data_IF_917485357037
#
_entry.id   IF_917485357037
#
_cell.length_a   1.000
_cell.length_b   1.000
_cell.length_c   1.000
_cell.angle_alpha   90.00
_cell.angle_beta   90.00
_cell.angle_gamma   90.00
#
_symmetry.space_group_name_H-M   'P 1'
#
loop_
_entity.id
_entity.type
_entity.pdbx_description
1 polymer ?
#
# COMPACT_ATOMS: atom_id res chain seq x y z
N UNK A 1 -6.84 10.07 8.12
CA UNK A 1 -8.28 10.25 9.06
C UNK A 1 -8.46 10.82 10.66
N UNK A 2 -9.21 11.63 10.74
CA UNK A 2 -9.25 12.53 11.94
C UNK A 2 -10.37 11.85 12.23
N UNK A 3 -11.45 11.42 13.12
CA UNK A 3 -12.58 10.75 13.55
C UNK A 3 -12.63 10.66 15.35
N UNK A 4 -14.12 10.99 15.42
CA UNK A 4 -14.43 10.29 16.92
C UNK A 4 -15.39 8.98 16.62
N UNK A 5 -15.95 9.16 15.01
CA UNK A 5 -16.74 7.95 15.15
C UNK A 5 -16.49 6.73 14.69
N UNK A 6 -16.84 5.91 15.49
CA UNK A 6 -16.49 4.44 15.45
C UNK A 6 -16.63 3.72 14.10
N UNK A 7 -17.14 4.19 13.26
CA UNK A 7 -17.62 3.23 12.03
C UNK A 7 -16.63 3.87 11.04
N UNK A 8 -16.24 5.21 10.94
CA UNK A 8 -14.96 5.39 9.71
C UNK A 8 -13.63 4.83 10.45
N UNK A 9 -13.72 5.47 12.05
CA UNK A 9 -12.41 4.77 12.65
C UNK A 9 -12.06 3.40 12.50
N UNK A 10 -12.87 2.19 12.48
CA UNK A 10 -12.83 1.01 11.99
C UNK A 10 -12.48 0.44 10.86
N UNK A 11 -13.05 1.08 9.68
CA UNK A 11 -12.73 1.18 8.45
C UNK A 11 -11.41 1.52 8.06
N UNK A 12 -11.20 3.30 8.79
CA UNK A 12 -9.31 3.55 8.20
C UNK A 12 -8.39 2.67 8.95
N UNK A 13 -8.74 1.71 10.33
CA UNK A 13 -8.02 1.01 10.68
C UNK A 13 -7.66 -0.13 10.15
N UNK A 14 -9.10 -0.87 9.37
CA UNK A 14 -8.51 -2.19 9.01
C UNK A 14 -7.89 -2.01 8.05
N UNK A 15 -7.79 -0.87 6.97
CA UNK A 15 -7.22 -0.51 5.76
C UNK A 15 -5.60 0.26 5.97
N UNK A 16 -5.35 0.06 7.41
CA UNK A 16 -4.05 0.76 7.63
C UNK A 16 -3.73 2.11 7.12
N UNK A 17 -4.55 2.99 7.12
CA UNK A 17 -4.45 4.56 6.61
C UNK A 17 -4.13 5.12 8.00
N UNK A 18 -3.88 6.27 8.07
CA UNK A 18 -3.02 6.86 9.34
C UNK A 18 -4.35 7.24 9.63
N UNK A 19 -4.73 7.28 11.10
CA UNK A 19 -5.98 7.50 12.25
C UNK A 19 -5.43 8.37 13.08
N UNK A 20 -6.32 9.21 13.23
CA UNK A 20 -6.06 10.06 14.52
C UNK A 20 -7.75 10.23 14.77
N UNK A 21 -7.38 9.46 16.14
CA UNK A 21 -9.13 9.03 16.73
C UNK A 21 -9.59 10.17 18.69
N UNK A 22 -10.30 10.91 17.96
CA UNK A 22 -10.49 11.98 19.55
C UNK A 22 -11.42 11.25 20.25
N UNK A 23 -10.93 11.58 21.19
CA UNK A 23 -11.85 11.28 22.51
C UNK A 23 -11.63 12.21 23.51
N UNK A 24 -13.01 12.93 23.82
CA UNK A 24 -13.15 13.82 24.74
C UNK A 24 -14.28 13.52 26.00
N UNK A 25 -15.65 12.86 25.79
CA UNK A 25 -16.15 12.43 26.60
C UNK A 25 -16.26 10.90 26.85
N UNK A 26 -15.77 10.49 25.56
CA UNK A 26 -16.21 8.76 25.41
C UNK A 26 -14.76 7.99 25.85
N UNK A 27 -14.71 7.27 26.01
CA UNK A 27 -13.76 6.11 26.35
C UNK A 27 -13.03 5.01 24.96
N UNK A 28 -11.84 5.30 24.84
CA UNK A 28 -10.96 4.32 23.58
C UNK A 28 -11.17 2.89 23.76
N UNK A 29 -11.36 2.48 25.16
CA UNK A 29 -10.86 1.14 25.52
C UNK A 29 -12.86 0.67 24.77
N UNK A 30 -13.60 0.96 24.50
CA UNK A 30 -15.09 0.81 24.53
C UNK A 30 -15.42 1.21 23.27
N UNK A 31 -14.96 2.59 22.14
CA UNK A 31 -15.30 2.36 20.86
C UNK A 31 -14.23 3.00 19.99
N UNK A 32 -12.90 2.68 20.62
CA UNK A 32 -11.68 3.80 19.79
C UNK A 32 -11.38 2.20 18.48
N UNK A 33 -10.38 2.52 18.22
CA UNK A 33 -9.31 1.36 17.44
C UNK A 33 -8.86 -0.13 18.02
N UNK A 34 -9.48 -0.96 17.15
CA UNK A 34 -8.96 -2.09 17.45
C UNK A 34 -7.56 -2.34 18.33
N UNK A 35 -6.72 -1.60 18.22
CA UNK A 35 -5.54 -2.28 19.05
C UNK A 35 -5.50 -1.25 20.63
N UNK A 36 -6.63 -0.56 20.67
CA UNK A 36 -6.99 0.18 21.96
C UNK A 36 -8.14 0.25 22.66
N UNK A 37 -8.86 -1.33 22.00
CA UNK A 37 -10.02 -1.65 22.81
C UNK A 37 -9.46 -2.63 23.97
N UNK A 38 -10.40 -3.09 24.34
CA UNK A 38 -10.10 -3.98 25.81
C UNK A 38 -9.31 -5.92 25.23
N UNK A 39 -8.24 -6.08 25.06
CA UNK A 39 -7.90 -7.27 25.03
C UNK A 39 -9.01 -8.90 25.22
N UNK A 40 -9.96 -8.64 24.02
CA UNK A 40 -11.20 -9.77 23.64
C UNK A 40 -12.59 -9.36 23.42
N UNK A 41 -12.85 -8.16 23.10
CA UNK A 41 -13.85 -7.23 22.65
C UNK A 41 -14.10 -7.87 20.96
N UNK A 42 -12.96 -7.44 20.22
CA UNK A 42 -12.81 -8.05 18.77
C UNK A 42 -11.96 -8.82 18.39
N UNK A 43 -12.64 -10.03 17.67
CA UNK A 43 -12.00 -10.87 17.28
C UNK A 43 -11.64 -10.60 15.47
N UNK A 44 -10.40 -10.00 15.35
CA UNK A 44 -9.68 -9.64 14.49
C UNK A 44 -9.25 -11.11 13.18
N UNK A 45 -10.14 -11.00 12.27
CA UNK A 45 -9.73 -12.64 11.71
C UNK A 45 -7.80 -12.56 11.59
N UNK A 46 -7.92 -13.76 11.66
CA UNK A 46 -6.00 -13.89 12.02
C UNK A 46 -5.17 -13.37 10.37
N UNK A 47 -5.47 -13.57 9.68
CA UNK A 47 -5.22 -13.28 7.97
C UNK A 47 -5.18 -11.18 7.88
N UNK A 48 -6.01 -10.86 9.22
CA UNK A 48 -5.50 -9.39 8.76
C UNK A 48 -4.32 -8.63 10.17
N UNK A 49 -3.26 -8.62 9.56
CA UNK A 49 -2.07 -8.11 10.12
C UNK A 49 -2.44 -6.71 10.20
N UNK A 50 -3.02 -6.04 11.88
CA UNK A 50 -3.00 -5.26 12.14
C UNK A 50 -1.48 -3.54 11.96
N UNK A 51 -2.04 -2.41 11.02
CA UNK A 51 -0.89 -1.48 11.00
C UNK A 51 -1.22 -0.60 12.48
N UNK A 52 -0.02 -0.32 12.69
CA UNK A 52 0.49 0.82 14.50
C UNK A 52 0.18 1.91 13.99
N UNK A 53 -0.80 2.50 12.77
CA UNK A 53 -0.61 3.93 12.40
C UNK A 53 -1.77 4.60 12.88
N UNK A 54 -1.99 4.42 13.97
CA UNK A 54 -3.34 4.96 14.97
C UNK A 54 -3.02 5.33 15.66
N UNK A 55 -3.22 7.08 16.18
CA UNK A 55 -2.96 7.86 17.63
C UNK A 55 -4.23 7.97 17.75
N UNK A 56 -4.31 8.02 19.37
CA UNK A 56 -5.44 7.91 19.83
C UNK A 56 -5.76 9.57 20.81
N UNK A 57 -5.54 10.81 20.71
CA UNK A 57 -6.21 11.95 21.38
C UNK A 57 -7.02 11.55 22.29
N UNK A 58 -7.00 11.70 23.41
CA UNK A 58 -7.99 11.55 24.83
C UNK A 58 -7.45 12.80 25.61
N UNK A 59 -8.29 13.13 26.43
CA UNK A 59 -8.54 14.21 27.25
C UNK A 59 -9.01 13.82 28.29
N UNK A 60 -8.03 13.28 29.36
CA UNK A 60 -8.96 12.74 31.31
C UNK A 60 -9.57 13.91 31.87
N UNK A 61 -10.67 13.87 31.58
CA UNK A 61 -12.28 14.12 32.70
C UNK A 61 -12.54 13.71 33.51
N UNK A 62 -12.61 14.27 34.09
CA UNK A 62 -13.15 13.52 35.76
C UNK A 62 -14.80 13.27 35.22
N UNK A 63 -15.22 13.43 34.55
CA UNK A 63 -17.04 13.44 33.79
C UNK A 63 -16.54 12.22 32.93
N UNK A 64 -15.88 12.14 32.22
CA UNK A 64 -15.76 11.10 31.02
C UNK A 64 -15.30 8.87 31.86
N UNK A 65 -16.12 8.44 31.32
CA UNK A 65 -17.29 8.61 30.34
C UNK A 65 -18.31 9.05 30.14
N UNK A 66 -18.65 9.75 29.13
CA UNK A 66 -20.11 10.72 29.36
C UNK A 66 -21.04 10.03 28.31
N UNK A 67 -21.73 9.61 28.28
CA UNK A 67 -22.98 9.88 27.26
C UNK A 67 -24.03 10.78 27.19
N UNK A 68 -24.30 11.43 27.75
CA UNK A 68 -25.25 12.48 28.01
C UNK A 68 -25.19 13.29 26.74
N UNK A 69 -26.72 13.44 26.43
CA UNK A 69 -26.68 14.76 25.19
C UNK A 69 -26.90 16.23 25.37
N UNK A 70 -26.62 16.62 26.73
CA UNK A 70 -26.78 18.01 27.46
C UNK A 70 -25.70 17.44 28.58
N UNK A 71 -25.01 18.16 28.41
CA UNK A 71 -24.02 18.77 29.62
C UNK A 71 -24.17 18.86 30.96
N UNK A 72 -24.05 18.18 32.04
CA UNK A 72 -24.44 18.16 33.57
C UNK A 72 -23.74 19.20 34.02
N UNK A 73 -22.37 19.36 33.73
CA UNK A 73 -21.15 20.45 34.12
C UNK A 73 -21.34 21.72 33.14
N UNK A 74 -22.36 21.66 32.25
CA UNK A 74 -22.08 23.31 31.32
C UNK A 74 -20.86 23.75 31.04
N UNK A 75 -20.15 22.73 30.52
CA UNK A 75 -18.63 22.87 30.44
C UNK A 75 -18.59 22.04 29.24
N UNK A 76 -17.76 22.56 27.72
CA UNK A 76 -17.62 22.05 26.88
C UNK A 76 -16.32 21.27 26.56
N UNK A 77 -15.04 21.54 27.80
CA UNK A 77 -13.76 20.60 27.71
C UNK A 77 -13.98 19.57 27.26
N UNK A 78 -14.94 18.39 26.71
CA UNK A 78 -14.78 17.95 26.02
C UNK A 78 -14.90 17.53 24.75
N UNK A 79 -15.15 18.93 24.37
CA UNK A 79 -15.41 19.08 22.46
C UNK A 79 -14.26 19.79 22.31
N UNK A 80 -13.42 20.93 23.01
CA UNK A 80 -13.04 21.74 22.78
C UNK A 80 -11.28 21.79 23.15
N UNK A 81 -10.72 20.90 24.12
CA UNK A 81 -9.52 20.81 24.66
C UNK A 81 -8.25 19.89 24.36
N UNK A 82 -9.37 19.21 23.34
CA UNK A 82 -8.41 18.95 22.06
C UNK A 82 -8.11 19.90 20.92
N UNK A 83 -6.99 20.41 21.09
CA UNK A 83 -6.82 21.39 20.33
C UNK A 83 -6.60 21.00 18.71
N UNK A 84 -6.51 21.91 17.89
CA UNK A 84 -6.44 21.84 16.28
C UNK A 84 -5.05 21.35 15.95
N UNK A 85 -4.24 22.43 16.91
CA UNK A 85 -2.80 21.81 16.76
C UNK A 85 -2.43 20.57 17.30
N UNK A 86 -2.70 19.93 18.19
CA UNK A 86 -2.48 18.61 18.62
C UNK A 86 -2.62 17.58 17.88
N UNK A 87 -4.33 17.79 17.09
CA UNK A 87 -4.51 17.19 16.27
C UNK A 87 -3.41 17.07 14.60
N UNK A 88 -3.35 18.15 14.44
CA UNK A 88 -2.05 18.39 13.27
C UNK A 88 -1.04 17.88 13.65
N UNK A 89 -0.37 18.08 15.14
CA UNK A 89 1.02 17.59 15.52
C UNK A 89 1.05 16.00 15.39
N UNK A 90 -0.11 15.59 15.99
CA UNK A 90 -0.50 13.57 15.83
C UNK A 90 -0.33 13.28 14.30
N UNK A 91 -0.97 13.92 13.38
CA UNK A 91 -1.23 13.41 11.70
C UNK A 91 0.16 13.54 11.58
N UNK A 92 1.41 14.86 11.53
CA UNK A 92 2.15 14.82 11.35
C UNK A 92 2.86 13.69 11.37
N UNK A 93 3.07 13.21 12.87
CA UNK A 93 3.45 12.12 12.82
C UNK A 93 3.59 10.64 12.43
N UNK A 94 2.48 10.75 11.66
CA UNK A 94 2.08 9.10 11.23
C UNK A 94 1.45 9.04 9.63
N UNK A 95 1.62 10.28 8.72
CA UNK A 95 1.51 10.97 7.37
C UNK A 95 2.81 10.10 6.86
N UNK A 96 2.57 9.05 6.06
CA UNK A 96 3.48 8.68 4.79
C UNK A 96 4.46 9.17 4.68
N UNK A 97 5.63 9.19 4.19
CA UNK A 97 6.46 10.06 3.58
C UNK A 97 7.15 9.66 2.49
N UNK A 98 7.18 8.37 2.25
CA UNK A 98 8.16 8.10 1.40
C UNK A 98 7.71 7.52 -0.23
N UNK A 99 8.04 8.37 -1.20
CA UNK A 99 7.52 7.88 -2.08
C UNK A 99 8.22 6.27 -2.84
N UNK A 100 7.23 5.33 -3.68
CA UNK A 100 7.23 4.39 -4.66
C UNK A 100 7.47 3.99 -5.75
N UNK A 101 8.26 3.66 -6.47
CA UNK A 101 7.91 3.16 -7.35
C UNK A 101 7.85 1.28 -7.85
N UNK A 102 6.23 1.10 -8.05
CA UNK A 102 6.32 -0.42 -8.02
C UNK A 102 6.40 -0.53 -9.53
N UNK A 103 6.93 -2.16 -9.67
CA UNK A 103 7.13 -2.73 -11.04
C UNK A 103 6.18 -4.09 -10.87
N UNK A 104 5.55 -4.43 -11.92
CA UNK A 104 5.17 -5.50 -12.34
C UNK A 104 6.82 -6.45 -12.72
N UNK A 105 6.55 -8.08 -12.57
CA UNK A 105 7.52 -8.52 -13.05
C UNK A 105 7.72 -9.01 -14.88
N UNK A 106 6.95 -9.98 -14.81
CA UNK A 106 6.61 -10.29 -16.06
C UNK A 106 5.87 -9.24 -17.24
N UNK A 107 6.77 -9.47 -18.40
CA UNK A 107 6.42 -8.26 -19.07
C UNK A 107 6.72 -6.70 -18.81
N UNK A 108 7.63 -6.73 -18.01
CA UNK A 108 8.08 -5.44 -17.15
C UNK A 108 9.14 -5.30 -16.92
N UNK A 109 9.46 -6.19 -16.03
CA UNK A 109 11.01 -6.57 -15.75
C UNK A 109 11.56 -7.47 -16.28
N UNK A 110 11.34 -8.57 -17.00
CA UNK A 110 11.79 -9.64 -17.38
C UNK A 110 10.40 -10.09 -18.72
N UNK A 111 10.84 -10.62 -19.87
CA UNK A 111 10.05 -11.26 -20.53
C UNK A 111 9.02 -12.27 -19.89
N UNK A 112 7.86 -12.36 -20.89
CA UNK A 112 6.45 -12.85 -20.14
C UNK A 112 6.98 -14.05 -20.79
N UNK A 113 7.08 -15.44 -20.08
CA UNK A 113 7.64 -16.52 -20.11
C UNK A 113 6.48 -17.63 -20.56
N UNK A 114 4.92 -16.83 -20.04
CA UNK A 114 3.98 -17.88 -19.69
C UNK A 114 4.19 -18.61 -18.61
N UNK A 115 4.03 -18.34 -17.03
CA UNK A 115 4.44 -19.13 -16.37
C UNK A 115 5.95 -19.88 -16.10
N UNK A 116 6.84 -18.82 -16.09
CA UNK A 116 8.45 -18.82 -16.08
C UNK A 116 8.13 -19.82 -14.65
N UNK A 117 8.69 -20.96 -14.81
CA UNK A 117 9.76 -21.97 -13.84
C UNK A 117 10.80 -22.82 -14.12
N UNK A 118 11.27 -22.21 -15.33
CA UNK A 118 12.69 -22.61 -15.38
C UNK A 118 13.85 -21.23 -15.37
N UNK A 119 15.03 -21.56 -15.36
CA UNK A 119 16.20 -20.53 -15.36
C UNK A 119 16.30 -19.98 -16.46
N UNK A 120 16.71 -20.62 -17.26
CA UNK A 120 16.85 -20.94 -18.11
C UNK A 120 16.51 -19.78 -19.38
N UNK A 121 14.95 -19.89 -18.94
CA UNK A 121 13.77 -19.02 -19.59
C UNK A 121 13.68 -17.92 -19.00
N UNK A 122 14.46 -17.19 -18.35
CA UNK A 122 14.51 -16.32 -17.51
C UNK A 122 15.25 -15.06 -18.29
N UNK A 123 14.42 -14.07 -18.87
CA UNK A 123 15.13 -12.93 -19.47
C UNK A 123 14.90 -11.76 -18.89
N UNK A 124 15.91 -11.12 -17.84
CA UNK A 124 15.45 -10.00 -17.38
C UNK A 124 16.02 -8.70 -18.74
N UNK A 125 15.12 -7.58 -18.61
CA UNK A 125 15.56 -6.65 -19.57
C UNK A 125 16.59 -6.12 -18.51
N UNK A 126 17.91 -6.02 -19.60
CA UNK A 126 19.14 -5.26 -19.84
C UNK A 126 18.95 -3.34 -19.10
N UNK A 127 17.52 -3.07 -18.71
CA UNK A 127 17.18 -1.35 -18.21
C UNK A 127 17.50 -1.79 -16.87
N UNK A 128 16.55 -2.59 -16.13
CA UNK A 128 16.34 -2.91 -15.06
C UNK A 128 17.47 -2.82 -14.39
N UNK A 129 18.89 -2.48 -14.76
CA UNK A 129 19.78 -2.22 -13.95
C UNK A 129 19.51 -0.79 -13.30
N UNK A 130 19.05 0.11 -14.24
CA UNK A 130 19.19 1.56 -14.33
C UNK A 130 17.67 2.36 -13.12
N UNK A 131 17.02 1.11 -12.59
CA UNK A 131 15.79 1.35 -12.56
C UNK A 131 16.40 2.00 -11.14
N UNK A 132 17.32 1.46 -10.52
CA UNK A 132 18.14 2.05 -8.98
C UNK A 132 18.76 3.59 -9.26
N UNK A 133 18.95 4.24 -10.54
CA UNK A 133 19.30 5.55 -10.42
C UNK A 133 17.95 6.33 -10.31
N UNK A 134 16.07 5.71 -9.40
CA UNK A 134 15.15 6.04 -9.32
C UNK A 134 15.22 6.37 -7.59
N UNK A 135 15.99 5.86 -7.16
CA UNK A 135 16.46 6.08 -5.84
C UNK A 135 16.98 7.40 -5.22
N UNK A 136 18.04 8.04 -6.31
CA UNK A 136 18.02 9.36 -6.08
C UNK A 136 17.36 10.22 -6.39
N UNK A 137 16.01 9.86 -7.02
CA UNK A 137 14.90 10.63 -7.21
C UNK A 137 14.13 10.71 -5.86
N UNK A 138 14.30 9.84 -4.60
CA UNK A 138 13.64 9.41 -3.46
C UNK A 138 12.65 8.27 -3.78
N UNK A 139 12.57 7.48 -4.65
CA UNK A 139 11.51 6.22 -4.70
C UNK A 139 12.54 5.10 -4.10
N UNK A 140 11.66 4.54 -3.68
CA UNK A 140 11.57 3.03 -3.26
C UNK A 140 11.10 2.06 -3.74
N UNK A 141 11.96 1.38 -3.95
CA UNK A 141 11.85 0.30 -5.62
C UNK A 141 11.36 -0.84 -4.97
N UNK A 142 9.70 -1.28 -5.54
CA UNK A 142 8.95 -2.37 -4.83
C UNK A 142 8.66 -3.21 -5.95
N UNK A 143 8.74 -4.82 -5.87
CA UNK A 143 8.14 -5.17 -6.91
C UNK A 143 6.68 -5.91 -6.20
N UNK A 144 6.18 -5.98 -7.51
CA UNK A 144 4.86 -6.42 -7.52
C UNK A 144 3.84 -7.35 -8.50
N UNK A 145 4.14 -8.69 -8.32
CA UNK A 145 3.14 -9.62 -9.43
C UNK A 145 2.68 -10.94 -8.95
N UNK A 146 1.38 -10.96 -10.27
CA UNK A 146 0.30 -11.73 -9.91
C UNK A 146 1.12 -13.30 -10.09
N UNK A 147 1.64 -14.32 -9.85
CA UNK A 147 2.29 -15.72 -9.58
C UNK A 147 0.60 -16.91 -9.49
N UNK A 148 0.41 -16.44 -10.56
CA UNK A 148 -0.86 -17.94 -10.48
C UNK A 148 -0.53 -18.89 -10.82
N UNK A 149 0.54 -19.47 -11.26
CA UNK A 149 1.67 -20.43 -11.68
C UNK A 149 1.25 -21.24 -10.43
N UNK A 150 1.74 -20.70 -9.13
CA UNK A 150 1.86 -21.38 -8.12
C UNK A 150 0.99 -21.85 -7.75
N UNK A 151 -0.22 -21.55 -7.38
CA UNK A 151 -1.78 -22.08 -7.08
C UNK A 151 -2.57 -23.11 -7.72
N UNK A 152 -1.62 -23.07 -9.62
CA UNK A 152 -1.74 -23.87 -10.83
C UNK A 152 -0.93 -25.17 -10.36
N UNK A 153 -0.02 -25.13 -9.69
CA UNK A 153 1.14 -26.48 -9.63
C UNK A 153 2.29 -26.69 -10.99
N UNK A 154 2.28 -25.02 -11.70
CA UNK A 154 2.86 -25.81 -12.88
C UNK A 154 4.40 -24.83 -12.60
N UNK A 155 4.17 -24.14 -11.07
CA UNK A 155 5.90 -23.28 -10.73
C UNK A 155 5.76 -23.71 -9.32
N UNK A 156 7.04 -24.18 -8.91
CA UNK A 156 7.01 -23.94 -7.68
C UNK A 156 7.04 -22.80 -6.75
N UNK A 157 6.67 -22.92 -5.25
CA UNK A 157 6.61 -22.12 -4.93
C UNK A 157 8.37 -20.91 -4.83
N UNK A 158 9.10 -22.08 -4.50
CA UNK A 158 10.13 -21.52 -4.15
C UNK A 158 11.34 -21.58 -5.11
N UNK A 159 11.38 -21.68 -6.81
CA UNK A 159 11.48 -21.25 -7.72
C UNK A 159 10.49 -19.65 -7.89
N UNK A 160 10.14 -19.82 -7.58
CA UNK A 160 9.23 -17.82 -7.57
C UNK A 160 9.95 -17.02 -6.50
N UNK A 161 10.07 -17.38 -5.69
CA UNK A 161 10.65 -16.83 -4.67
C UNK A 161 12.39 -16.72 -5.02
N UNK A 162 13.38 -17.28 -5.06
CA UNK A 162 14.45 -17.48 -6.26
C UNK A 162 14.85 -16.57 -7.02
N UNK A 163 13.57 -16.29 -8.03
CA UNK A 163 13.41 -15.57 -8.99
C UNK A 163 13.47 -14.34 -8.11
N UNK A 164 12.35 -14.07 -7.76
CA UNK A 164 12.43 -12.56 -6.80
C UNK A 164 13.25 -12.23 -6.08
N UNK A 165 14.40 -13.59 -5.26
CA UNK A 165 15.37 -12.89 -4.34
C UNK A 165 16.74 -12.38 -5.43
N UNK A 166 16.68 -12.72 -7.17
CA UNK A 166 17.51 -11.86 -7.62
C UNK A 166 17.04 -10.27 -7.76
N UNK A 167 16.33 -10.06 -7.96
CA UNK A 167 15.49 -8.49 -8.10
C UNK A 167 16.25 -7.89 -6.97
N UNK A 168 15.83 -8.09 -5.32
CA UNK A 168 16.52 -7.71 -4.19
C UNK A 168 17.80 -7.98 -3.82
N UNK A 169 18.44 -8.82 -4.05
CA UNK A 169 19.79 -9.29 -4.37
C UNK A 169 20.53 -8.27 -5.22
N UNK A 170 20.40 -8.30 -6.36
CA UNK A 170 21.08 -7.73 -7.83
C UNK A 170 20.24 -6.75 -8.31
N UNK A 171 19.37 -6.05 -8.09
CA UNK A 171 18.89 -4.96 -8.87
C UNK A 171 18.56 -3.81 -8.11
N UNK A 172 18.63 -3.89 -6.85
CA UNK A 172 18.49 -2.73 -5.39
C UNK A 172 17.31 -2.61 -5.20
N UNK A 173 15.64 -3.52 -5.65
CA UNK A 173 14.68 -3.49 -5.28
C UNK A 173 14.48 -3.59 -3.27
N UNK A 174 14.37 -2.63 -3.18
CA UNK A 174 13.85 -2.68 -1.44
C UNK A 174 13.00 -3.82 -0.72
N UNK A 175 11.94 -4.04 -1.72
CA UNK A 175 10.97 -5.06 -1.36
C UNK A 175 9.92 -6.20 -2.55
N UNK A 176 9.78 -7.09 -2.25
CA UNK A 176 9.53 -7.58 -3.22
C UNK A 176 8.24 -8.64 -3.23
N UNK A 177 6.78 -8.33 -3.60
CA UNK A 177 5.70 -9.00 -3.38
C UNK A 177 4.80 -9.63 -4.41
N UNK A 178 4.35 -10.64 -4.30
CA UNK A 178 3.97 -11.69 -4.97
C UNK A 178 2.45 -12.13 -4.67
N UNK A 179 1.36 -12.58 -5.60
CA UNK A 179 -0.21 -13.33 -5.07
C UNK A 179 -0.03 -14.47 -5.81
N UNK A 180 0.30 -15.51 -5.13
CA UNK A 180 0.33 -17.28 -5.62
C UNK A 180 -1.03 -17.81 -6.15
N UNK A 181 -2.00 -16.61 -5.63
CA UNK A 181 -3.12 -17.37 -5.60
C UNK A 181 -3.79 -17.18 -7.19
N UNK A 182 -5.19 -18.56 -7.62
CA UNK A 182 -6.16 -18.43 -8.71
C UNK A 182 -6.83 -17.51 -8.93
N UNK A 183 -6.97 -16.87 -9.72
CA UNK A 183 -7.94 -15.45 -10.28
C UNK A 183 -9.33 -16.01 -9.23
N UNK A 184 -9.92 -17.05 -9.46
CA UNK A 184 -11.24 -17.41 -8.66
C UNK A 184 -11.12 -17.68 -6.98
N UNK A 185 -10.12 -17.38 -6.61
CA UNK A 185 -10.01 -17.50 -4.99
C UNK A 185 -10.18 -16.46 -4.80
N UNK A 186 -10.62 -15.02 -5.17
CA UNK A 186 -11.11 -13.93 -4.43
C UNK A 186 -10.38 -13.32 -3.32
N UNK A 187 -8.75 -13.64 -3.56
CA UNK A 187 -7.82 -12.64 -2.49
C UNK A 187 -7.83 -11.46 -2.58
N UNK A 188 -7.32 -11.01 -1.70
CA UNK A 188 -7.28 -9.03 -1.21
C UNK A 188 -5.96 -9.02 -2.15
N UNK A 189 -4.97 -10.06 -2.59
CA UNK A 189 -3.42 -9.68 -3.13
C UNK A 189 -3.66 -9.52 -4.58
N UNK A 190 -4.41 -9.86 -5.28
CA UNK A 190 -4.34 -10.25 -6.80
C UNK A 190 -4.40 -9.23 -7.62
N UNK A 191 -3.44 -8.57 -8.03
CA UNK A 191 -3.99 -7.06 -9.07
C UNK A 191 -5.55 -7.63 -10.01
N UNK A 192 -6.06 -6.64 -10.21
CA UNK A 192 -6.31 -5.29 -9.24
C UNK A 192 -6.17 -4.92 -8.06
N UNK A 193 -6.50 -5.75 -7.62
CA UNK A 193 -6.61 -5.41 -5.81
C UNK A 193 -5.32 -5.01 -5.31
N UNK A 194 -5.41 -4.23 -4.29
CA UNK A 194 -4.29 -3.45 -3.67
C UNK A 194 -3.09 -3.83 -2.45
N UNK A 195 -3.61 -5.59 -1.94
CA UNK A 195 -3.62 -6.08 -0.90
C UNK A 195 -1.69 -6.14 -1.02
N UNK A 196 -1.12 -6.54 -2.26
CA UNK A 196 0.61 -6.10 -1.94
C UNK A 196 1.21 -4.81 -2.06
N UNK A 197 0.45 -4.00 -2.38
CA UNK A 197 0.71 -2.73 -2.02
C UNK A 197 0.48 -1.95 -0.93
N UNK A 198 -0.45 -2.48 -0.23
CA UNK A 198 -0.85 -1.88 1.17
C UNK A 198 0.11 -3.00 1.77
N UNK A 199 0.44 -3.76 1.84
CA UNK A 199 1.58 -4.35 2.40
C UNK A 199 3.01 -3.70 2.31
N UNK A 200 3.62 -3.35 1.31
CA UNK A 200 4.35 -3.01 1.08
C UNK A 200 4.36 -1.18 1.38
N UNK A 201 3.38 -0.65 1.60
CA UNK A 201 2.68 0.37 2.13
C UNK A 201 3.52 0.23 3.72
N UNK A 202 2.71 -0.68 4.64
CA UNK A 202 3.15 -1.57 5.64
C UNK A 202 4.56 -1.24 6.10
N UNK A 203 5.48 -1.74 5.09
CA UNK A 203 5.98 -2.53 5.20
C UNK A 203 7.77 -0.75 5.17
N UNK A 204 7.17 -0.18 4.16
CA UNK A 204 8.29 1.03 3.84
C UNK A 204 7.61 2.44 4.06
N UNK A 205 6.47 2.72 4.70
CA UNK A 205 6.10 3.72 4.98
C UNK A 205 5.68 4.77 3.57
N UNK A 206 4.64 4.04 2.86
CA UNK A 206 5.15 4.54 1.47
C UNK A 206 3.70 5.80 1.59
N UNK A 207 3.95 6.85 0.72
CA UNK A 207 2.91 7.94 0.61
C UNK A 207 2.35 7.36 -1.12
N UNK A 208 0.95 6.79 -1.14
CA UNK A 208 0.82 5.77 -2.46
C UNK A 208 0.60 6.97 -3.46
N UNK A 209 0.22 8.75 -3.28
CA UNK A 209 -0.40 9.25 -3.92
C UNK A 209 0.66 9.88 -4.66
N UNK A 210 1.91 9.84 -3.89
CA UNK A 210 3.40 10.53 -4.58
C UNK A 210 4.06 9.09 -5.34
N UNK A 211 3.62 8.07 -5.70
CA UNK A 211 4.29 7.00 -5.98
C UNK A 211 3.96 6.91 -7.49
N UNK A 212 4.30 5.76 -8.18
CA UNK A 212 4.33 5.22 -9.49
C UNK A 212 3.85 3.76 -9.18
N UNK A 213 3.05 3.35 -10.29
CA UNK A 213 3.11 1.96 -10.80
C UNK A 213 3.45 1.76 -12.19
N UNK A 214 4.17 0.74 -12.63
CA UNK A 214 4.65 0.34 -13.62
C UNK A 214 4.42 -0.83 -14.35
N UNK A 215 3.68 -1.10 -14.56
CA UNK A 215 3.62 -2.36 -16.02
C UNK A 215 2.89 -2.68 -17.42
N UNK A 216 2.72 -3.86 -17.46
CA UNK A 216 2.35 -3.83 -18.93
C UNK A 216 1.15 -4.50 -19.27
N UNK A 217 0.18 -4.67 -18.37
CA UNK A 217 -1.16 -5.23 -18.27
C UNK A 217 -1.89 -4.31 -17.64
N UNK A 218 -3.55 -4.26 -17.89
CA UNK A 218 -4.81 -3.19 -17.51
C UNK A 218 -4.58 -3.83 -15.82
N UNK A 219 -4.67 -4.86 -15.63
CA UNK A 219 -4.81 -5.07 -13.72
C UNK A 219 -3.86 -4.02 -12.92
N UNK A 220 -2.45 -3.98 -13.79
CA UNK A 220 -1.52 -3.39 -13.49
C UNK A 220 -2.03 -1.11 -13.07
N UNK A 221 -2.75 -1.03 -14.22
CA UNK A 221 -3.13 0.60 -14.15
C UNK A 221 -4.38 0.61 -13.20
N UNK A 222 -5.41 -0.26 -13.48
CA UNK A 222 -6.33 -0.41 -12.39
C UNK A 222 -5.90 -0.42 -11.23
N UNK A 223 -4.65 -0.98 -10.81
CA UNK A 223 -4.70 -1.22 -9.41
C UNK A 223 -3.52 0.15 -9.03
N UNK A 224 -3.02 0.85 -9.58
CA UNK A 224 -2.39 2.37 -9.42
C UNK A 224 -3.44 3.21 -9.56
N UNK A 225 -4.41 3.21 -10.16
CA UNK A 225 -5.86 3.95 -10.07
C UNK A 225 -6.61 4.08 -8.71
N UNK A 226 -6.52 2.45 -7.94
CA UNK A 226 -7.46 1.88 -6.95
C UNK A 226 -6.93 3.01 -5.50
N UNK A 227 -5.50 2.60 -6.28
CA UNK A 227 -4.55 3.25 -4.66
C UNK A 227 -4.37 5.19 -4.86
N UNK A 228 -4.40 5.75 -6.13
CA UNK A 228 -4.40 6.82 -6.57
C UNK A 228 -3.07 7.16 -6.83
N UNK A 229 -1.95 6.08 -7.44
CA UNK A 229 -0.73 6.51 -7.65
C UNK A 229 -1.05 6.51 -9.69
N UNK A 230 0.56 7.15 -9.78
CA UNK A 230 0.32 7.49 -11.29
C UNK A 230 0.44 5.75 -11.94
N UNK A 231 -0.61 6.00 -12.59
CA UNK A 231 -0.34 4.75 -13.77
C UNK A 231 0.55 4.80 -14.88
N UNK A 232 1.80 4.42 -15.55
CA UNK A 232 2.43 4.18 -16.07
C UNK A 232 2.14 2.59 -16.52
N UNK A 233 1.94 2.86 -17.95
CA UNK A 233 1.90 1.83 -18.84
C UNK A 233 3.01 1.20 -19.87
N UNK A 234 3.75 0.18 -19.46
CA UNK A 234 4.96 -0.51 -20.54
C UNK A 234 3.67 -1.15 -21.93
N UNK A 235 4.77 -0.76 -22.89
CA UNK A 235 3.83 -1.29 -24.63
C UNK A 235 4.53 -1.74 -25.21
N UNK A 236 4.52 -3.42 -25.48
CA UNK A 236 4.39 -4.19 -26.73
C UNK A 236 4.14 -3.50 -27.68
N UNK A 237 4.66 -3.98 -29.02
CA UNK A 237 4.22 -3.28 -30.12
C UNK A 237 2.77 -4.28 -30.64
N UNK A 238 2.26 -5.08 -29.82
CA UNK A 238 0.97 -5.59 -29.97
C UNK A 238 0.08 -5.25 -28.82
N UNK A 239 -0.01 -4.55 -28.26
CA UNK A 239 -0.59 -4.23 -26.70
C UNK A 239 -1.80 -3.16 -27.03
N UNK A 240 -2.71 -3.52 -26.82
CA UNK A 240 -4.16 -2.28 -26.38
C UNK A 240 -3.37 -1.36 -25.52
N UNK A 241 -4.08 0.01 -25.94
CA UNK A 241 -3.86 0.67 -24.58
C UNK A 241 -4.54 0.32 -23.28
N UNK A 242 -4.65 1.10 -23.07
CA UNK A 242 -5.36 1.05 -20.76
C UNK A 242 -5.75 2.53 -21.04
N UNK A 243 -7.11 2.69 -20.80
CA UNK A 243 -8.07 3.52 -20.67
C UNK A 243 -7.77 4.29 -18.96
N UNK A 244 -6.66 3.48 -18.27
CA UNK A 244 -6.45 4.13 -16.54
C UNK A 244 -4.82 4.29 -16.80
N UNK A 245 -4.48 3.74 -17.75
CA UNK A 245 -2.57 4.49 -18.04
C UNK A 245 -2.94 5.72 -17.63
N UNK A 246 -2.06 6.78 -17.51
CA UNK A 246 -1.70 8.58 -17.30
C UNK A 246 -0.67 8.42 -18.62
N UNK A 247 0.39 7.70 -18.61
CA UNK A 247 1.38 7.56 -19.69
C UNK A 247 1.91 6.09 -20.45
N UNK A 248 2.22 6.19 -21.43
CA UNK A 248 2.64 4.81 -22.17
C UNK A 248 3.96 5.05 -22.77
N UNK A 249 4.72 4.02 -22.61
CA UNK A 249 6.23 3.90 -22.53
C UNK A 249 6.24 2.48 -23.76
N UNK A 250 7.38 2.99 -25.00
CA UNK A 250 7.66 1.70 -25.50
C UNK A 250 8.39 0.55 -24.74
N UNK A 251 9.07 0.99 -23.84
CA UNK A 251 10.34 0.38 -23.16
C UNK A 251 10.54 1.16 -21.90
N UNK A 252 11.31 0.17 -20.64
CA UNK A 252 11.84 0.80 -19.54
C UNK A 252 12.57 2.19 -20.19
N UNK A 253 13.21 1.82 -20.68
CA UNK A 253 14.52 3.36 -21.08
C UNK A 253 14.13 4.39 -21.39
N UNK A 254 12.94 4.50 -22.03
CA UNK A 254 11.35 5.33 -22.46
C UNK A 254 11.58 6.11 -21.36
N UNK A 255 10.74 5.33 -20.03
CA UNK A 255 10.06 5.59 -19.14
C UNK A 255 11.27 6.41 -18.08
N UNK A 256 12.00 5.48 -17.79
CA UNK A 256 13.67 5.98 -17.25
C UNK A 256 13.46 7.36 -17.48
N UNK A 257 13.85 7.49 -18.64
CA UNK A 257 14.24 9.28 -19.17
C UNK A 257 12.74 10.10 -18.43
N UNK A 258 11.47 9.61 -19.32
CA UNK A 258 10.35 10.64 -18.84
C UNK A 258 10.40 10.78 -17.20
N UNK A 259 10.81 10.00 -16.42
CA UNK A 259 10.94 9.75 -14.78
C UNK A 259 11.91 11.10 -14.63
N UNK A 260 13.39 10.77 -15.25
CA UNK A 260 14.19 11.63 -14.75
C UNK A 260 13.99 13.29 -15.45
N UNK A 261 12.89 13.23 -16.12
CA UNK A 261 13.03 14.78 -16.64
C UNK A 261 11.50 15.39 -15.75
N UNK A 262 10.70 14.68 -15.56
CA UNK A 262 9.74 15.27 -15.13
C UNK A 262 9.69 15.67 -13.85
N UNK A 263 10.57 14.93 -12.65
CA UNK A 263 10.67 14.89 -11.03
C UNK A 263 12.22 15.32 -11.11
N UNK A 264 13.07 16.47 -11.63
CA UNK A 264 14.22 17.58 -11.61
C UNK A 264 13.59 18.70 -10.57
#
# INVERSE_FOLDING_TARGET
>A
MVTNDSGPMHLTYAVGAPLVALFGSTDPALTGPPAFANPGSIAIPSDIELDSRSIVLKRDLDCSPCFERECPGRNTKCLVDITPREVLDALRGIIPTNKAAFFDRDGTLCRDAGYLNRMDDLEIFPEVRKLVHLKEKGYILIGISNQSGVARGIVEREFTERVIGIFTGQYGFDGFYYCPHHPDENCACRKPSSGMVLKARKDFNIDLRNSIVVGDKESDMELARTIGARALLLKSENAGGSIYADESFRNLTSLINYIHETYT
#
